data_IF_804892153359
#
_entry.id   IF_804892153359
#
_cell.length_a   1.000
_cell.length_b   1.000
_cell.length_c   1.000
_cell.angle_alpha   90.00
_cell.angle_beta   90.00
_cell.angle_gamma   90.00
#
_symmetry.space_group_name_H-M   'P 1'
#
loop_
_entity.id
_entity.type
_entity.pdbx_description
1 polymer ?
#
# COMPACT_ATOMS: atom_id res chain seq x y z
N UNK A 1 20.95 -12.51 9.31
CA UNK A 1 20.49 -11.00 9.39
C UNK A 1 20.09 -10.89 11.24
N UNK A 2 20.48 -10.08 11.74
CA UNK A 2 20.19 -9.54 12.95
C UNK A 2 19.00 -8.15 12.55
N UNK A 3 17.61 -8.35 12.82
CA UNK A 3 16.52 -7.66 12.24
C UNK A 3 17.00 -5.58 13.44
N UNK A 4 17.15 -4.86 13.47
CA UNK A 4 16.88 -4.03 14.03
C UNK A 4 15.18 -3.40 14.28
N UNK A 5 14.80 -3.65 15.63
CA UNK A 5 13.69 -3.93 16.04
C UNK A 5 13.23 -2.27 15.76
N UNK A 6 13.90 -1.00 15.59
CA UNK A 6 13.49 0.30 15.72
C UNK A 6 13.04 0.44 14.49
N UNK A 7 13.66 0.01 13.17
CA UNK A 7 13.40 -0.29 11.98
C UNK A 7 12.38 -0.91 11.54
N UNK A 8 12.04 -2.04 11.63
CA UNK A 8 10.59 -2.55 11.82
C UNK A 8 9.75 -2.36 12.34
N UNK A 9 9.66 -1.11 13.28
CA UNK A 9 8.40 -0.71 14.15
C UNK A 9 8.70 0.49 12.98
N UNK A 10 9.31 1.61 12.67
CA UNK A 10 9.49 2.49 11.81
C UNK A 10 8.20 2.18 10.68
N UNK A 11 8.91 1.10 9.89
CA UNK A 11 8.54 1.08 8.63
C UNK A 11 7.14 -0.02 9.12
N UNK A 12 6.19 -0.64 9.99
CA UNK A 12 5.21 -0.88 10.66
C UNK A 12 3.85 0.53 10.82
N UNK A 13 5.21 1.57 11.34
CA UNK A 13 4.00 3.12 11.30
C UNK A 13 3.69 3.42 9.65
N UNK A 14 4.86 3.64 8.86
CA UNK A 14 4.77 3.53 7.43
C UNK A 14 3.35 2.99 7.17
N UNK A 15 3.29 1.61 7.34
CA UNK A 15 2.26 1.06 7.09
C UNK A 15 0.86 1.39 7.03
N UNK A 16 0.76 1.85 8.62
CA UNK A 16 -0.65 2.01 9.52
C UNK A 16 -0.60 3.24 8.65
N UNK A 17 -0.12 4.40 8.58
CA UNK A 17 -0.27 5.51 8.33
C UNK A 17 -1.08 5.58 6.95
N UNK A 18 -0.25 4.69 5.62
CA UNK A 18 -0.84 4.67 4.70
C UNK A 18 -1.74 4.04 4.75
N UNK A 19 -2.73 3.40 5.44
CA UNK A 19 -3.51 2.41 5.39
C UNK A 19 -5.05 3.82 5.85
N UNK A 20 -4.85 4.55 6.70
CA UNK A 20 -5.40 5.53 7.43
C UNK A 20 -6.01 6.49 5.62
N UNK A 21 -4.55 6.75 5.53
CA UNK A 21 -4.25 7.96 4.23
C UNK A 21 -5.62 7.57 3.06
N UNK A 22 -5.28 6.29 2.88
CA UNK A 22 -6.21 5.78 1.46
C UNK A 22 -7.56 5.37 2.22
N UNK A 23 -8.02 5.03 3.56
CA UNK A 23 -9.18 5.40 4.34
C UNK A 23 -9.62 6.65 4.48
N UNK A 24 -8.68 8.07 4.22
CA UNK A 24 -9.37 9.25 4.40
C UNK A 24 -9.17 9.79 2.93
N UNK A 25 -8.78 9.19 1.79
CA UNK A 25 -8.92 9.80 1.07
C UNK A 25 -7.81 10.81 0.53
N UNK A 26 -6.81 11.12 1.30
CA UNK A 26 -5.73 11.56 1.47
C UNK A 26 -4.45 11.46 0.47
N UNK A 27 -4.22 9.84 0.10
CA UNK A 27 -3.60 8.70 -0.61
C UNK A 27 -4.28 8.03 -1.58
N UNK A 28 -3.89 7.98 -2.94
CA UNK A 28 -4.80 6.94 -4.29
C UNK A 28 -4.52 5.52 -3.20
N UNK A 29 -5.51 4.74 -3.38
CA UNK A 29 -5.18 2.98 -3.15
C UNK A 29 -4.68 2.38 -3.42
N UNK A 30 -3.72 3.01 -5.14
CA UNK A 30 -3.12 2.25 -6.10
C UNK A 30 -1.60 2.68 -5.21
N UNK A 31 -1.53 3.87 -5.04
CA UNK A 31 -0.03 4.35 -4.68
C UNK A 31 0.04 4.42 -3.09
N UNK A 32 -1.18 3.93 -2.45
CA UNK A 32 -1.05 3.14 -0.80
C UNK A 32 -0.89 2.16 -0.90
N UNK A 33 -1.13 1.20 -1.61
CA UNK A 33 -1.08 -0.42 -2.09
C UNK A 33 0.20 -0.48 -2.18
N UNK A 34 1.01 0.08 -3.32
CA UNK A 34 2.40 -0.32 -3.34
C UNK A 34 3.24 0.51 -2.48
N UNK A 35 2.69 1.57 -1.77
CA UNK A 35 3.72 2.06 -0.69
C UNK A 35 3.50 0.55 0.92
N UNK A 36 2.40 -0.22 0.55
CA UNK A 36 2.37 -1.10 1.60
C UNK A 36 2.78 -1.95 1.35
N UNK A 37 2.81 -2.85 -0.24
CA UNK A 37 3.45 -3.94 -0.22
C UNK A 37 4.94 -3.64 -0.27
N UNK A 38 5.75 -2.65 -0.97
CA UNK A 38 7.06 -2.29 -0.98
C UNK A 38 7.69 -2.73 0.26
N UNK A 39 7.14 -2.18 1.69
CA UNK A 39 7.32 -2.16 3.06
C UNK A 39 7.44 -3.52 3.65
N UNK A 40 6.07 -4.45 3.48
CA UNK A 40 6.01 -5.83 3.76
C UNK A 40 7.20 -6.51 4.22
N UNK A 41 8.05 -6.43 3.93
CA UNK A 41 9.41 -7.98 4.00
C UNK A 41 10.21 -6.97 5.32
N UNK A 42 10.32 -5.74 4.98
CA UNK A 42 11.17 -4.41 6.42
C UNK A 42 10.20 -4.54 7.48
N UNK A 43 8.90 -4.87 7.08
CA UNK A 43 7.92 -4.53 8.39
C UNK A 43 7.75 -6.19 9.33
N UNK A 44 8.42 -7.67 8.36
CA UNK A 44 8.42 -9.04 9.39
C UNK A 44 6.44 -9.06 8.83
N UNK A 45 6.17 -9.09 7.74
CA UNK A 45 4.70 -9.05 7.20
C UNK A 45 4.55 -9.72 5.93
N UNK A 46 5.52 -10.37 5.49
CA UNK A 46 5.22 -10.80 4.01
C UNK A 46 3.97 -11.55 3.89
N UNK A 47 3.98 -12.44 4.99
CA UNK A 47 2.64 -13.81 5.15
C UNK A 47 1.49 -12.92 5.82
N UNK A 48 1.29 -11.61 6.10
CA UNK A 48 0.05 -10.95 6.88
C UNK A 48 -1.12 -10.94 5.74
N UNK A 49 -2.39 -11.81 5.95
CA UNK A 49 -3.36 -11.97 5.36
C UNK A 49 -4.48 -10.49 4.91
N UNK A 50 -3.59 -9.66 6.11
CA UNK A 50 -4.23 -8.47 5.68
C UNK A 50 -3.06 -7.15 4.46
N UNK A 51 -1.60 -7.92 4.75
CA UNK A 51 -0.82 -7.14 3.82
C UNK A 51 -0.62 -7.90 2.09
N UNK A 52 -1.00 -9.06 2.00
CA UNK A 52 -1.18 -10.10 0.45
C UNK A 52 -2.11 -9.09 -0.05
N UNK A 53 -3.44 -8.85 0.15
CA UNK A 53 -4.25 -8.11 -1.19
C UNK A 53 -3.30 -6.63 -1.68
N UNK A 54 -2.75 -5.92 -0.52
CA UNK A 54 -1.92 -4.74 -1.31
C UNK A 54 -0.53 -5.28 -3.05
N UNK A 55 -0.27 -6.77 -2.51
CA UNK A 55 1.08 -6.91 -3.22
C UNK A 55 -0.40 -7.32 -4.66
N UNK A 56 -1.19 -7.61 -4.31
CA UNK A 56 -2.56 -8.33 -5.84
C UNK A 56 -2.71 -6.73 -6.42
N UNK A 57 -2.96 -5.81 -5.87
CA UNK A 57 -3.60 -4.40 -6.39
C UNK A 57 -1.95 -4.09 -7.36
N UNK A 58 -1.04 -4.37 -6.35
CA UNK A 58 0.39 -3.34 -6.97
C UNK A 58 1.33 -4.05 -8.27
N UNK A 59 0.71 -5.46 -8.27
CA UNK A 59 1.12 -6.45 -9.21
C UNK A 59 0.00 -6.10 -10.40
N UNK A 60 -1.29 -6.08 -10.44
CA UNK A 60 -2.09 -5.23 -11.28
C UNK A 60 -2.41 -3.95 -11.72
N UNK A 61 -1.74 -3.14 -11.12
CA UNK A 61 -1.55 -1.92 -11.51
C UNK A 61 -0.42 -1.49 -11.89
N UNK A 62 0.92 -2.12 -11.58
CA UNK A 62 2.38 -2.27 -12.13
C UNK A 62 2.51 -1.15 -13.41
N UNK A 63 1.71 -1.63 -14.56
CA UNK A 63 1.92 -1.11 -15.78
C UNK A 63 1.00 0.33 -15.79
N UNK A 64 0.70 0.75 -15.15
CA UNK A 64 -0.12 1.82 -15.17
C UNK A 64 0.77 3.20 -14.28
N UNK A 65 0.71 4.14 -15.26
CA UNK A 65 1.11 5.16 -14.65
C UNK A 65 0.26 6.12 -13.39
N UNK A 66 1.24 5.96 -12.18
CA UNK A 66 0.81 6.36 -10.70
C UNK A 66 1.60 7.03 -10.30
N UNK A 67 1.53 8.50 -9.46
CA UNK A 67 2.16 9.45 -9.06
C UNK A 67 3.51 9.81 -9.88
N UNK A 68 5.03 9.97 -9.69
CA UNK A 68 5.76 10.40 -10.03
C UNK A 68 5.78 10.26 -11.28
N UNK A 69 5.57 8.76 -11.90
CA UNK A 69 6.22 7.88 -13.01
C UNK A 69 5.38 8.93 -13.97
N UNK A 70 4.40 9.41 -13.80
CA UNK A 70 3.54 10.38 -15.05
C UNK A 70 4.28 11.68 -15.89
N UNK A 71 5.13 11.61 -15.04
CA UNK A 71 6.25 12.94 -15.70
C UNK A 71 7.38 12.58 -16.81
N UNK A 72 7.16 10.92 -16.62
CA UNK A 72 7.89 10.69 -18.18
C UNK A 72 6.89 9.92 -18.92
N UNK A 73 5.74 10.34 -18.77
CA UNK A 73 4.57 9.44 -19.83
C UNK A 73 4.09 10.66 -20.98
N UNK A 74 4.29 10.30 -21.70
CA UNK A 74 3.18 11.28 -23.07
C UNK A 74 1.90 11.36 -22.35
N UNK A 75 1.47 12.91 -23.00
CA UNK A 75 0.35 13.06 -22.86
C UNK A 75 -0.94 12.71 -23.19
N UNK A 76 -0.62 11.88 -24.20
CA UNK A 76 -1.41 11.50 -25.27
C UNK A 76 -2.04 9.67 -24.28
N UNK A 77 -0.87 9.12 -23.89
CA UNK A 77 -0.55 7.90 -23.55
C UNK A 77 -1.23 7.95 -22.27
N UNK A 78 -1.34 9.01 -21.43
CA UNK A 78 -1.99 9.58 -20.34
C UNK A 78 -3.55 9.56 -20.39
N UNK A 79 -3.98 10.08 -21.66
CA UNK A 79 -5.19 10.81 -22.03
C UNK A 79 -5.59 8.90 -22.28
N UNK A 80 -4.80 8.03 -23.07
CA UNK A 80 -5.79 6.54 -23.25
C UNK A 80 -5.62 6.09 -22.21
N UNK A 81 -5.48 6.22 -21.40
CA UNK A 81 -5.10 5.57 -19.63
C UNK A 81 -5.89 5.79 -19.21
N UNK A 82 -6.35 7.10 -19.01
CA UNK A 82 -6.82 7.54 -18.04
C UNK A 82 -8.64 6.63 -17.43
N UNK A 83 -9.07 6.25 -18.14
CA UNK A 83 -10.14 5.21 -18.33
C UNK A 83 -9.83 3.93 -16.97
N UNK A 84 -8.81 3.22 -17.85
CA UNK A 84 -7.91 2.05 -17.15
C UNK A 84 -7.66 2.59 -15.82
N UNK A 85 -6.80 3.68 -15.63
CA UNK A 85 -6.58 4.07 -14.21
C UNK A 85 -7.67 4.76 -13.23
N UNK A 86 -8.96 5.26 -14.05
CA UNK A 86 -10.28 5.10 -13.14
C UNK A 86 -10.58 3.92 -12.02
N UNK A 87 -10.62 3.12 -13.31
CA UNK A 87 -11.28 1.78 -13.08
C UNK A 87 -10.46 0.84 -12.11
N UNK A 88 -9.26 1.13 -12.02
CA UNK A 88 -8.23 0.68 -11.34
C UNK A 88 -8.05 1.17 -9.79
N UNK A 89 -7.85 2.68 -9.75
CA UNK A 89 -8.69 3.28 -8.40
C UNK A 89 -9.59 2.68 -7.59
N UNK A 90 -10.73 2.82 -8.38
CA UNK A 90 -12.00 2.23 -7.86
C UNK A 90 -12.05 0.85 -7.49
N UNK A 91 -11.76 -0.16 -8.12
CA UNK A 91 -11.86 -1.37 -8.04
C UNK A 91 -10.29 -1.15 -6.89
N UNK A 92 -9.33 -1.08 -6.74
CA UNK A 92 -8.11 -1.01 -6.32
C UNK A 92 -8.80 -0.62 -4.30
N UNK A 93 -9.64 0.19 -4.39
CA UNK A 93 -10.43 1.11 -3.15
C UNK A 93 -11.46 -0.07 -2.50
N UNK A 94 -12.13 -0.54 -3.34
CA UNK A 94 -13.12 -1.96 -2.86
C UNK A 94 -12.38 -3.14 -2.46
N UNK A 95 -10.98 -3.10 -2.87
CA UNK A 95 -10.05 -4.36 -2.07
C UNK A 95 -9.67 -3.73 -0.99
N UNK A 96 -8.84 -2.87 -0.93
CA UNK A 96 -8.28 -1.94 0.01
C UNK A 96 -9.18 -1.50 1.45
N UNK A 97 -10.32 -1.48 1.05
CA UNK A 97 -10.66 -1.14 2.44
C UNK A 97 -11.26 -1.92 3.54
N UNK A 98 -11.06 -3.14 3.80
CA UNK A 98 -11.43 -3.97 4.67
C UNK A 98 -10.28 -4.65 5.27
N UNK A 99 -8.59 -4.58 4.60
CA UNK A 99 -7.76 -4.23 4.51
C UNK A 99 -7.44 -3.15 5.59
N UNK A 100 -7.49 -2.10 5.01
CA UNK A 100 -6.73 -0.88 5.58
C UNK A 100 -7.86 -0.90 7.15
N UNK A 101 -8.94 -0.74 7.20
CA UNK A 101 -9.98 -1.05 8.68
C UNK A 101 -8.94 -1.92 9.28
N UNK A 102 -8.86 -3.18 9.16
CA UNK A 102 -8.04 -4.34 9.80
C UNK A 102 -7.01 -4.17 10.12
N UNK A 103 -5.92 -3.58 9.42
CA UNK A 103 -4.53 -2.93 9.91
C UNK A 103 -4.55 -2.23 10.58
N UNK A 104 -5.54 -0.99 10.42
CA UNK A 104 -5.92 0.14 11.84
C UNK A 104 -5.87 -0.01 13.06
N UNK A 105 -6.75 -0.98 13.18
CA UNK A 105 -7.64 -1.77 14.22
C UNK A 105 -6.75 -2.14 15.27
N UNK A 106 -5.91 -3.20 14.16
CA UNK A 106 -4.84 -4.11 14.78
C UNK A 106 -3.31 -3.37 15.36
N UNK A 107 -3.23 -1.94 14.60
CA UNK A 107 -2.07 -1.38 15.08
C UNK A 107 -1.68 -1.23 16.07
N UNK A 108 -1.85 -1.52 17.64
CA UNK A 108 -1.22 -1.54 18.92
C UNK A 108 -0.65 -2.54 19.11
N UNK A 109 -1.11 -3.82 18.14
CA UNK A 109 -0.51 -5.06 17.78
C UNK A 109 0.62 -4.92 17.11
N UNK A 110 0.50 -4.83 16.37
CA UNK A 110 1.37 -4.53 15.23
C UNK A 110 3.03 -3.71 15.69
N UNK A 111 2.45 -2.68 16.41
CA UNK A 111 3.56 -1.52 16.80
C UNK A 111 3.95 -2.15 18.27
N UNK A 112 4.04 -3.40 18.40
CA UNK A 112 4.86 -4.40 19.68
C UNK A 112 5.99 -5.07 19.22
N UNK A 113 7.21 -5.38 19.52
CA UNK A 113 8.18 -5.95 19.03
C UNK A 113 7.15 -7.29 20.23
N UNK A 114 7.37 -8.66 19.35
CA UNK A 114 7.36 -9.73 19.89
C UNK A 114 8.12 -10.10 20.77
N UNK A 115 7.92 -9.71 21.87
CA UNK A 115 8.79 -10.38 23.24
C UNK A 115 9.73 -11.84 22.74
N UNK A 116 11.12 -11.97 22.87
CA UNK A 116 11.63 -13.20 22.10
C UNK A 116 11.69 -13.79 23.23
#
# INVERSE_FOLDING_TARGET
MSWNQSEVIAVRRIIIETAKDILSGSTSPVEGARTIAGHRFKARLEDDPDILPFVGIASETESLPFGRERAHWQARALAELQGKINESQAWALTVASTHCQSLVARSGSLMRWPDG
#
